data_IF_864435931955
#
_entry.id   IF_864435931955
#
_cell.length_a   1.000
_cell.length_b   1.000
_cell.length_c   1.000
_cell.angle_alpha   90.00
_cell.angle_beta   90.00
_cell.angle_gamma   90.00
#
_symmetry.space_group_name_H-M   'P 1'
#
loop_
_entity.id
_entity.type
_entity.pdbx_description
1 polymer ?
#
# COMPACT_ATOMS: atom_id res chain seq x y z
N UNK A 1 -24.46 -22.03 -26.56
CA UNK A 1 -24.07 -20.08 -27.15
C UNK A 1 -23.20 -19.48 -26.01
N UNK A 2 -23.09 -20.70 -24.81
CA UNK A 2 -22.53 -19.85 -23.94
C UNK A 2 -20.65 -20.20 -23.80
N UNK A 3 -20.31 -20.56 -24.43
CA UNK A 3 -18.29 -21.26 -24.69
C UNK A 3 -18.00 -19.74 -24.97
N UNK A 4 -18.55 -19.17 -26.26
CA UNK A 4 -17.57 -18.18 -26.68
C UNK A 4 -18.07 -16.80 -25.90
N UNK A 5 -18.41 -16.30 -24.65
CA UNK A 5 -18.55 -15.33 -23.72
C UNK A 5 -16.55 -15.65 -23.11
N UNK A 6 -16.57 -16.77 -22.25
CA UNK A 6 -15.99 -16.89 -21.70
C UNK A 6 -14.38 -17.05 -21.90
N UNK A 7 -14.00 -17.70 -23.38
CA UNK A 7 -13.18 -17.51 -24.54
C UNK A 7 -12.60 -15.83 -24.71
N UNK A 8 -13.81 -15.11 -24.61
CA UNK A 8 -13.02 -13.68 -24.99
C UNK A 8 -12.75 -12.68 -23.52
N UNK A 9 -13.01 -13.31 -22.40
CA UNK A 9 -12.84 -12.86 -21.05
C UNK A 9 -11.67 -12.88 -20.35
N UNK A 10 -10.92 -14.22 -20.72
CA UNK A 10 -10.00 -15.16 -20.35
C UNK A 10 -9.07 -14.37 -21.48
N UNK A 11 -9.36 -14.48 -23.23
CA UNK A 11 -8.29 -13.75 -23.78
C UNK A 11 -8.03 -11.99 -23.37
N UNK A 12 -8.97 -11.30 -22.81
CA UNK A 12 -9.02 -10.11 -22.33
C UNK A 12 -7.77 -9.90 -20.66
N UNK A 13 -8.30 -10.76 -19.72
CA UNK A 13 -7.52 -11.15 -18.84
C UNK A 13 -6.05 -11.37 -19.35
N UNK A 14 -5.77 -12.14 -20.15
CA UNK A 14 -4.33 -12.41 -20.98
C UNK A 14 -3.37 -11.45 -21.20
N UNK A 15 -4.56 -10.73 -21.85
CA UNK A 15 -4.01 -9.76 -22.73
C UNK A 15 -3.41 -8.54 -21.89
N UNK A 16 -4.28 -8.37 -21.20
CA UNK A 16 -4.20 -7.25 -19.60
C UNK A 16 -2.99 -7.74 -19.11
N UNK A 17 -2.90 -8.67 -18.33
CA UNK A 17 -1.38 -9.65 -17.97
C UNK A 17 -0.25 -9.53 -18.53
N UNK A 18 -0.49 -9.49 -19.67
CA UNK A 18 0.57 -9.78 -20.82
C UNK A 18 0.71 -8.01 -21.16
N UNK A 19 0.52 -7.33 -21.30
CA UNK A 19 0.28 -5.81 -21.00
C UNK A 19 1.24 -4.93 -19.38
N UNK A 20 0.83 -5.76 -18.80
CA UNK A 20 1.62 -5.55 -17.30
C UNK A 20 2.95 -6.21 -17.34
N UNK A 21 3.12 -7.18 -18.01
CA UNK A 21 4.50 -7.74 -18.66
C UNK A 21 5.16 -7.66 -19.72
N UNK A 22 4.43 -6.77 -20.63
CA UNK A 22 5.40 -6.47 -21.62
C UNK A 22 6.22 -5.38 -21.79
N UNK A 23 7.22 -5.18 -20.87
CA UNK A 23 8.28 -4.09 -20.96
C UNK A 23 8.23 -3.49 -21.89
N UNK A 24 8.60 -1.99 -22.43
CA UNK A 24 8.87 -1.48 -23.67
C UNK A 24 10.41 -1.55 -23.50
N UNK A 25 11.31 -2.53 -24.20
CA UNK A 25 12.52 -2.06 -24.05
C UNK A 25 13.24 -1.29 -25.14
N UNK A 26 12.71 -0.06 -24.41
CA UNK A 26 13.44 1.32 -24.72
C UNK A 26 14.25 2.12 -23.67
N UNK A 27 14.98 2.72 -24.03
CA UNK A 27 16.34 3.46 -23.42
C UNK A 27 15.18 4.16 -21.77
N UNK A 28 14.51 4.59 -22.78
CA UNK A 28 13.65 5.19 -21.44
C UNK A 28 12.82 3.91 -20.07
N UNK A 29 12.63 2.74 -20.82
CA UNK A 29 12.45 1.57 -19.71
C UNK A 29 13.33 1.16 -18.93
N UNK A 30 14.34 1.24 -19.24
CA UNK A 30 15.66 0.78 -18.31
C UNK A 30 15.57 1.62 -17.30
N UNK A 31 15.45 3.56 -17.60
CA UNK A 31 15.82 4.13 -16.48
C UNK A 31 14.51 3.88 -15.66
N UNK A 32 13.25 4.12 -16.11
CA UNK A 32 12.02 3.28 -15.26
C UNK A 32 12.28 2.40 -14.28
N UNK A 33 12.74 1.36 -15.20
CA UNK A 33 12.90 -0.01 -14.20
C UNK A 33 14.13 0.22 -13.37
N UNK A 34 15.20 0.77 -13.44
CA UNK A 34 15.91 1.31 -12.58
C UNK A 34 15.48 2.20 -11.31
N UNK A 35 14.56 2.83 -11.42
CA UNK A 35 14.27 3.90 -10.35
C UNK A 35 13.71 2.51 -8.97
N UNK A 36 12.63 2.05 -9.98
CA UNK A 36 11.73 0.93 -9.25
C UNK A 36 12.61 -0.28 -8.58
N UNK A 37 13.44 -0.82 -8.76
CA UNK A 37 14.44 -1.78 -8.40
C UNK A 37 15.13 -0.54 -6.95
N UNK A 38 15.84 0.19 -7.04
CA UNK A 38 16.30 1.26 -6.40
C UNK A 38 15.27 1.33 -5.45
N UNK A 39 14.28 1.59 -5.25
CA UNK A 39 13.00 2.01 -4.34
C UNK A 39 12.75 0.75 -3.58
N UNK A 40 12.82 -0.54 -4.57
CA UNK A 40 12.21 -1.88 -3.80
C UNK A 40 13.48 -2.68 -2.99
N UNK A 41 14.62 -1.54 -3.77
CA UNK A 41 16.14 -2.15 -2.75
C UNK A 41 16.16 -1.11 -1.45
N UNK A 42 15.52 0.18 -1.43
CA UNK A 42 15.58 0.62 0.17
C UNK A 42 14.57 -0.01 1.07
N UNK A 43 13.26 0.19 0.50
CA UNK A 43 12.36 -0.39 0.99
C UNK A 43 12.37 -1.89 1.48
N UNK A 44 13.17 -2.68 1.26
CA UNK A 44 13.77 -4.60 1.51
C UNK A 44 15.04 -3.84 2.71
N UNK A 45 15.62 -3.16 2.51
CA UNK A 45 16.26 -2.71 3.72
C UNK A 45 15.93 -2.28 4.50
N UNK A 46 14.89 -1.43 4.44
CA UNK A 46 14.46 -0.50 5.64
C UNK A 46 13.56 -1.98 6.50
N UNK A 47 12.78 -2.78 5.76
CA UNK A 47 12.32 -3.66 6.36
C UNK A 47 13.33 -4.89 6.96
N UNK A 48 13.96 -5.47 6.46
CA UNK A 48 15.07 -6.16 7.17
C UNK A 48 15.92 -5.19 8.42
N UNK A 49 16.06 -4.03 8.37
CA UNK A 49 16.58 -3.17 9.52
C UNK A 49 15.42 -3.54 10.38
N UNK A 50 14.89 -2.57 10.42
CA UNK A 50 13.64 -3.19 11.08
C UNK A 50 12.98 -4.41 11.93
N UNK A 51 13.11 -5.19 11.67
CA UNK A 51 13.30 -6.73 11.77
C UNK A 51 14.56 -7.29 12.44
N UNK A 52 15.22 -6.94 12.03
CA UNK A 52 16.67 -6.61 12.92
C UNK A 52 17.05 -6.35 14.08
N UNK A 53 16.54 -4.96 14.09
CA UNK A 53 16.12 -4.26 15.58
C UNK A 53 15.15 -4.55 16.49
N UNK A 54 14.10 -5.21 15.67
CA UNK A 54 13.04 -5.31 16.63
C UNK A 54 12.25 -4.59 16.48
N UNK A 55 10.79 -4.89 16.62
CA UNK A 55 9.59 -3.30 16.41
C UNK A 55 8.50 -3.97 17.64
N UNK A 56 8.94 -4.66 18.30
CA UNK A 56 7.69 -4.94 19.58
C UNK A 56 7.64 -3.54 20.96
N UNK A 57 8.93 -3.53 20.90
CA UNK A 57 9.61 -2.66 22.03
C UNK A 57 10.80 -1.39 21.81
N UNK A 58 10.97 -1.54 20.51
CA UNK A 58 11.94 -0.33 20.11
C UNK A 58 11.88 0.18 19.62
N UNK A 59 11.43 1.87 20.00
CA UNK A 59 11.33 2.95 18.90
C UNK A 59 11.84 3.18 17.64
N UNK A 60 13.34 3.21 17.36
CA UNK A 60 14.15 2.75 16.16
C UNK A 60 13.43 1.72 15.28
N UNK A 61 13.03 1.02 15.78
CA UNK A 61 12.56 -0.23 14.72
C UNK A 61 10.74 -0.10 14.44
N UNK A 62 10.11 0.43 14.99
CA UNK A 62 9.47 1.26 14.65
C UNK A 62 9.12 2.14 13.49
N UNK A 63 10.08 3.30 13.61
CA UNK A 63 10.54 4.52 13.01
C UNK A 63 11.10 3.58 11.96
N UNK A 64 11.55 2.65 11.19
CA UNK A 64 12.15 2.23 10.25
C UNK A 64 11.15 1.64 10.12
N UNK A 65 10.14 1.01 10.46
CA UNK A 65 8.88 0.41 9.93
C UNK A 65 7.86 1.72 9.28
N UNK A 66 7.75 2.46 9.53
CA UNK A 66 7.16 3.82 9.28
C UNK A 66 7.50 4.59 7.91
N UNK A 67 9.10 4.79 7.92
CA UNK A 67 9.49 4.92 6.84
C UNK A 67 9.40 3.81 5.65
N UNK A 68 9.76 2.50 5.93
CA UNK A 68 9.34 1.56 5.11
C UNK A 68 8.59 1.60 4.13
N UNK A 69 7.03 2.12 4.99
CA UNK A 69 5.44 2.07 4.54
C UNK A 69 5.78 3.21 4.09
N UNK A 70 5.96 4.38 4.00
CA UNK A 70 6.23 6.08 3.47
C UNK A 70 6.46 5.53 2.34
N UNK A 71 8.24 5.15 2.03
CA UNK A 71 8.84 4.81 0.81
C UNK A 71 7.59 3.75 -0.10
N UNK A 72 7.14 2.67 0.31
CA UNK A 72 6.32 2.01 -0.31
C UNK A 72 5.23 3.08 -1.37
N UNK A 73 4.31 3.42 -0.23
CA UNK A 73 3.30 4.01 -0.27
C UNK A 73 3.55 5.65 -1.83
N UNK A 74 4.69 6.10 -1.54
CA UNK A 74 5.50 7.03 -2.16
C UNK A 74 5.58 6.76 -3.77
N UNK A 75 5.97 5.61 -3.77
CA UNK A 75 6.44 4.07 -4.56
C UNK A 75 5.10 4.13 -5.10
N UNK A 76 4.10 3.72 -4.56
CA UNK A 76 3.00 3.07 -5.45
C UNK A 76 1.97 4.85 -6.49
N UNK A 77 2.37 5.52 -5.47
CA UNK A 77 1.68 7.07 -5.66
C UNK A 77 2.59 7.87 -6.56
N UNK A 78 3.65 8.20 -6.92
CA UNK A 78 4.34 8.76 -7.30
C UNK A 78 4.07 9.70 -9.07
N UNK A 79 3.90 8.17 -9.86
CA UNK A 79 2.94 7.86 -10.91
C UNK A 79 1.45 9.29 -10.88
N UNK A 80 1.01 9.64 -10.12
CA UNK A 80 -0.46 10.17 -9.93
C UNK A 80 0.21 12.21 -9.43
N UNK A 81 -0.70 12.89 -11.18
CA UNK A 81 -0.44 14.15 -11.16
C UNK A 81 -1.89 14.72 -10.99
N UNK A 82 -2.95 14.26 -10.56
CA UNK A 82 -4.56 14.85 -10.69
C UNK A 82 -4.35 14.68 -8.52
N UNK A 83 -5.15 15.68 -8.11
CA UNK A 83 -5.08 16.44 -6.40
C UNK A 83 -6.28 15.41 -6.16
N UNK A 84 -7.23 15.03 -6.92
CA UNK A 84 -8.10 14.36 -6.58
C UNK A 84 -7.89 12.88 -6.29
N UNK A 85 -6.46 12.06 -6.64
CA UNK A 85 -6.48 11.01 -6.65
C UNK A 85 -5.43 10.73 -5.27
N UNK A 86 -4.94 12.04 -4.66
CA UNK A 86 -4.48 12.01 -3.41
C UNK A 86 -5.59 12.24 -2.28
N UNK A 87 -6.62 13.20 -2.51
CA UNK A 87 -7.79 13.32 -1.41
C UNK A 87 -8.35 11.78 -1.27
N UNK A 88 -8.53 11.45 -2.77
CA UNK A 88 -9.41 9.84 -2.24
C UNK A 88 -8.16 8.95 -1.28
N UNK A 89 -6.93 9.09 -1.93
CA UNK A 89 -6.20 8.04 -1.13
C UNK A 89 -6.10 8.28 0.84
N UNK A 90 -6.33 10.06 0.66
CA UNK A 90 -6.69 10.62 2.38
C UNK A 90 -7.81 9.77 2.93
N UNK A 91 -8.99 10.70 2.35
CA UNK A 91 -10.29 10.20 2.83
C UNK A 91 -10.20 8.43 2.95
N UNK A 92 -9.90 7.46 2.38
CA UNK A 92 -9.69 5.97 2.33
C UNK A 92 -9.01 5.56 3.67
N UNK A 93 -7.62 6.26 3.52
CA UNK A 93 -7.14 6.15 5.04
C UNK A 93 -7.50 6.43 6.30
N UNK A 94 -8.05 7.61 6.44
CA UNK A 94 -9.13 8.56 7.31
C UNK A 94 -10.01 6.57 7.90
N UNK A 95 -10.85 6.47 7.15
CA UNK A 95 -12.04 5.25 7.04
C UNK A 95 -11.23 4.16 7.07
N UNK A 96 -10.08 4.17 6.39
CA UNK A 96 -9.28 2.94 6.72
C UNK A 96 -8.59 2.64 8.38
N UNK A 97 -8.26 3.46 8.65
CA UNK A 97 -8.25 3.50 10.13
C UNK A 97 -8.93 3.09 11.12
N UNK A 98 -10.35 3.63 11.27
CA UNK A 98 -11.00 3.03 11.84
C UNK A 98 -12.12 1.74 11.72
N UNK A 99 -12.11 1.73 10.08
CA UNK A 99 -12.58 0.20 9.83
C UNK A 99 -11.16 -0.82 10.40
N UNK A 100 -10.16 -1.01 9.85
CA UNK A 100 -9.42 -2.13 10.56
C UNK A 100 -8.63 -1.78 11.75
N UNK A 101 -8.92 -0.82 12.55
CA UNK A 101 -9.24 -0.57 14.06
C UNK A 101 -10.43 -1.51 14.57
N UNK A 102 -11.32 -1.85 14.49
CA UNK A 102 -12.57 -2.07 14.38
C UNK A 102 -12.51 -3.56 14.22
N UNK A 103 -11.92 -4.11 13.00
CA UNK A 103 -11.78 -5.08 12.64
C UNK A 103 -10.82 -6.07 13.71
N UNK A 104 -9.31 -5.25 13.99
CA UNK A 104 -8.73 -5.71 14.80
C UNK A 104 -9.30 -6.12 16.30
N UNK A 105 -10.21 -5.47 16.53
CA UNK A 105 -10.39 -5.71 17.91
C UNK A 105 -11.48 -7.07 18.48
N UNK A 106 -12.22 -6.93 16.78
CA UNK A 106 -13.28 -8.25 16.80
C UNK A 106 -12.68 -9.27 16.54
N UNK A 107 -11.21 -9.26 15.91
CA UNK A 107 -10.39 -10.58 15.67
C UNK A 107 -10.13 -11.09 16.92
N UNK A 108 -9.18 -10.59 17.54
CA UNK A 108 -8.87 -10.07 19.13
C UNK A 108 -9.39 -10.93 19.58
N UNK A 109 -10.79 -10.61 20.08
CA UNK A 109 -11.83 -10.92 21.06
C UNK A 109 -12.63 -12.62 20.01
N UNK A 110 -12.36 -12.92 19.06
CA UNK A 110 -12.62 -14.07 18.28
C UNK A 110 -11.47 -15.12 18.35
N UNK A 111 -10.07 -14.60 18.61
CA UNK A 111 -8.94 -15.51 19.23
C UNK A 111 -9.31 -15.83 20.68
N UNK A 112 -9.66 -15.47 21.23
CA UNK A 112 -10.46 -15.52 22.68
C UNK A 112 -11.24 -16.67 23.05
N UNK A 113 -12.43 -16.48 22.08
CA UNK A 113 -13.94 -17.50 21.74
C UNK A 113 -12.87 -18.77 21.02
N UNK A 114 -12.45 -18.29 20.24
CA UNK A 114 -11.91 -19.70 19.90
C UNK A 114 -10.74 -20.70 20.20
N UNK A 115 -10.36 -20.18 21.30
CA UNK A 115 -8.90 -21.17 21.54
C UNK A 115 -8.99 -22.43 22.00
N UNK A 116 -10.20 -22.96 22.10
CA UNK A 116 -10.41 -24.38 22.45
C UNK A 116 -10.20 -24.98 20.96
N UNK A 117 -10.24 -24.56 19.79
CA UNK A 117 -9.92 -25.34 18.27
C UNK A 117 -8.78 -24.62 17.86
N UNK A 118 -7.39 -24.89 18.26
CA UNK A 118 -5.82 -24.63 17.79
C UNK A 118 -6.20 -23.51 16.51
N UNK A 119 -6.14 -24.95 15.19
CA UNK A 119 -6.21 -24.29 14.08
C UNK A 119 -7.52 -22.68 13.78
N UNK A 120 -8.15 -22.84 14.63
CA UNK A 120 -9.01 -21.35 14.20
C UNK A 120 -8.62 -20.08 15.28
N UNK A 121 -7.86 -20.44 16.24
CA UNK A 121 -7.38 -19.11 17.04
C UNK A 121 -6.13 -18.78 16.16
N UNK A 122 -5.25 -19.53 15.99
CA UNK A 122 -4.16 -19.48 14.87
C UNK A 122 -4.63 -18.17 14.06
N UNK A 123 -5.70 -18.65 12.93
CA UNK A 123 -5.84 -17.89 11.78
C UNK A 123 -6.83 -16.82 12.35
N UNK A 124 -7.31 -16.70 13.62
CA UNK A 124 -7.71 -15.29 14.29
C UNK A 124 -6.87 -14.64 14.84
N UNK A 125 -5.87 -14.76 15.39
CA UNK A 125 -4.42 -14.20 16.15
C UNK A 125 -3.91 -14.19 14.61
N UNK A 126 -3.67 -14.27 13.56
CA UNK A 126 -3.28 -14.27 13.10
C UNK A 126 -3.75 -12.91 11.91
N UNK A 127 -4.98 -12.94 11.76
CA UNK A 127 -5.72 -12.06 10.94
C UNK A 127 -5.83 -10.26 11.87
N UNK A 128 -6.02 -10.43 13.54
CA UNK A 128 -5.98 -9.72 14.22
C UNK A 128 -4.10 -8.55 14.15
N UNK A 129 -3.68 -9.65 14.40
CA UNK A 129 -1.94 -8.92 13.88
C UNK A 129 -1.75 -8.37 12.62
N UNK A 130 -2.29 -8.83 11.09
CA UNK A 130 -2.48 -8.38 10.03
C UNK A 130 -3.22 -7.04 10.01
N UNK A 131 -4.67 -7.05 10.42
CA UNK A 131 -5.61 -5.83 10.56
C UNK A 131 -4.74 -4.45 11.85
N UNK A 132 -4.56 -4.83 12.69
CA UNK A 132 -3.18 -3.95 13.64
C UNK A 132 -2.46 -3.23 13.00
N UNK A 133 -1.27 -3.93 11.67
CA UNK A 133 -0.14 -3.37 10.95
C UNK A 133 -0.90 -2.53 9.91
N UNK A 134 -1.96 -2.56 9.70
CA UNK A 134 -2.66 -1.68 8.33
C UNK A 134 -3.21 -1.14 9.06
N UNK A 135 -3.65 -0.77 10.62
CA UNK A 135 -4.29 0.14 10.74
C UNK A 135 -3.38 1.52 11.36
N UNK A 136 -2.36 1.08 11.55
CA UNK A 136 -1.33 1.64 12.68
C UNK A 136 -0.03 2.62 11.33
N UNK A 137 0.37 1.41 10.44
CA UNK A 137 1.83 1.76 9.98
C UNK A 137 0.97 2.27 8.39
N UNK A 138 -0.03 1.43 7.87
CA UNK A 138 -0.49 1.92 6.11
C UNK A 138 -1.31 2.89 6.43
N UNK A 139 -2.21 2.99 7.20
CA UNK A 139 -3.15 4.20 7.39
C UNK A 139 -2.49 5.62 7.77
N UNK A 140 -1.93 5.89 8.59
CA UNK A 140 -0.83 6.88 9.24
C UNK A 140 -0.09 6.98 7.69
N UNK A 141 0.60 6.33 7.16
CA UNK A 141 1.30 6.52 6.35
C UNK A 141 0.58 7.19 4.90
N UNK A 142 0.25 6.31 4.79
CA UNK A 142 -0.98 6.76 3.19
C UNK A 142 -1.68 8.31 3.78
N UNK A 143 -2.07 8.26 4.47
CA UNK A 143 -2.62 9.72 5.33
C UNK A 143 -1.64 10.62 4.73
N UNK A 144 -0.70 10.91 5.52
CA UNK A 144 0.70 11.80 5.39
C UNK A 144 1.16 11.89 3.89
N UNK A 145 0.84 10.89 3.21
CA UNK A 145 1.26 11.21 1.60
C UNK A 145 0.28 11.37 0.82
N UNK A 146 -1.15 11.59 1.28
CA UNK A 146 -2.54 11.93 0.37
C UNK A 146 -2.32 13.62 0.94
N UNK A 147 -2.14 13.83 2.15
CA UNK A 147 -1.99 14.73 2.24
C UNK A 147 -1.19 16.09 1.67
N UNK A 148 0.29 15.39 2.28
CA UNK A 148 1.34 16.21 1.18
C UNK A 148 0.91 16.45 -0.08
N UNK A 149 0.85 15.06 -0.75
CA UNK A 149 0.39 14.86 -1.86
C UNK A 149 -0.70 15.79 -2.80
N UNK A 150 -1.96 15.90 -2.14
CA UNK A 150 -2.90 17.09 -2.53
C UNK A 150 -2.48 18.51 -2.19
N UNK A 151 -2.10 18.72 -1.37
CA UNK A 151 -0.91 20.06 -1.12
C UNK A 151 -0.50 20.45 -2.34
N UNK A 152 0.83 19.43 -2.55
CA UNK A 152 1.62 19.51 -3.28
C UNK A 152 1.13 19.78 -5.29
N UNK A 153 -0.11 18.80 -5.34
CA UNK A 153 -0.28 18.87 -6.85
C UNK A 153 -1.33 20.37 -6.86
N UNK A 154 -2.29 20.85 -5.66
CA UNK A 154 -3.38 21.82 -5.79
C UNK A 154 -2.14 23.20 -5.83
N UNK A 155 -0.57 23.16 -5.09
CA UNK A 155 0.15 24.23 -5.45
C UNK A 155 0.46 24.68 -6.75
N UNK A 156 0.80 23.61 -7.78
CA UNK A 156 1.10 22.94 -8.86
C UNK A 156 0.31 23.72 -10.14
N UNK A 157 -1.30 23.18 -9.72
CA UNK A 157 -2.27 23.74 -10.61
C UNK A 157 -2.61 25.11 -10.46
N UNK A 158 -2.37 25.76 -9.19
CA UNK A 158 -2.49 27.13 -9.12
C UNK A 158 -1.31 28.11 -10.23
N UNK A 159 -0.36 27.80 -9.67
CA UNK A 159 0.94 28.19 -10.33
C UNK A 159 0.71 28.19 -11.93
N UNK A 160 -0.10 27.47 -12.44
CA UNK A 160 -0.18 26.84 -13.78
C UNK A 160 -1.63 27.98 -14.17
N UNK A 161 -2.25 28.43 -13.67
CA UNK A 161 -3.75 29.12 -14.03
C UNK A 161 -2.96 31.21 -13.46
N UNK A 162 -1.92 30.83 -12.92
CA UNK A 162 -1.39 32.50 -12.84
C UNK A 162 -0.45 32.67 -13.99
N UNK A 163 -0.18 31.63 -14.64
CA UNK A 163 0.87 32.12 -15.72
C UNK A 163 0.19 31.90 -16.86
N UNK A 164 -0.95 31.50 -17.50
CA UNK A 164 -1.52 31.35 -18.68
C UNK A 164 -2.93 32.22 -18.69
#
# INVERSE_FOLDING_TARGET
MKSFSLKKSLLMLVTWARGIFTFEEGAQGRRKQKKVFIVAGIFCALVISAIVIGVSDNIPGIVLCYLATIVLVVALTHTWRKTKRFLILLVASVIGFFVFAVLHNAFYALTILTNHIAALSHLMEALHVVFFIIAIFLCPATFLVGAVGSIVCAIIDRRKRTIG
#
